data_IF_839240733757
#
_entry.id   IF_839240733757
#
_cell.length_a   1.000
_cell.length_b   1.000
_cell.length_c   1.000
_cell.angle_alpha   90.00
_cell.angle_beta   90.00
_cell.angle_gamma   90.00
#
_symmetry.space_group_name_H-M   'P 1'
#
loop_
_entity.id
_entity.type
_entity.pdbx_description
1 polymer ?
#
# COMPACT_ATOMS: atom_id res chain seq x y z
N UNK A 1 -5.97 7.75 15.47
CA UNK A 1 -5.16 7.34 16.00
C UNK A 1 -5.02 6.46 17.50
N UNK A 2 -4.77 5.37 17.58
CA UNK A 2 -3.72 4.76 19.10
C UNK A 2 -3.49 6.26 19.53
N UNK A 3 -3.90 6.64 20.83
CA UNK A 3 -3.21 7.62 21.20
C UNK A 3 -1.57 7.19 21.89
N UNK A 4 -1.68 5.86 21.78
CA UNK A 4 -0.78 5.32 22.75
C UNK A 4 0.59 4.96 21.49
N UNK A 5 -0.03 5.14 20.04
CA UNK A 5 1.15 4.84 19.29
C UNK A 5 2.45 5.54 19.12
N UNK A 6 3.78 4.96 19.27
CA UNK A 6 4.92 5.51 19.79
C UNK A 6 5.50 4.84 17.84
N UNK A 7 5.49 5.71 17.02
CA UNK A 7 6.96 4.86 15.28
C UNK A 7 8.01 4.59 16.16
N UNK A 8 8.28 3.61 15.42
CA UNK A 8 9.80 3.13 15.68
C UNK A 8 10.56 3.67 15.60
N UNK A 9 11.16 4.90 14.93
CA UNK A 9 12.10 6.01 14.83
C UNK A 9 11.84 6.35 15.95
N UNK A 10 11.11 6.97 16.76
CA UNK A 10 10.95 7.73 17.62
C UNK A 10 11.50 7.11 19.12
N UNK A 11 11.74 5.90 18.75
CA UNK A 11 12.40 4.96 19.90
C UNK A 11 13.63 4.76 19.54
N UNK A 12 13.68 4.58 18.33
CA UNK A 12 14.85 4.22 17.76
C UNK A 12 16.36 5.36 17.75
N UNK A 13 15.67 6.53 17.73
CA UNK A 13 16.61 8.39 17.82
C UNK A 13 16.26 8.78 18.92
N UNK A 14 15.13 7.73 20.25
CA UNK A 14 14.72 8.79 21.47
C UNK A 14 14.45 10.63 21.26
N UNK A 15 13.78 10.44 20.14
CA UNK A 15 13.01 11.95 19.65
C UNK A 15 11.51 11.97 20.26
N UNK A 16 11.15 12.92 19.61
CA UNK A 16 9.74 13.76 19.50
C UNK A 16 8.95 13.46 18.18
N UNK A 17 7.53 12.63 18.11
CA UNK A 17 6.88 12.63 17.34
C UNK A 17 5.33 13.49 17.24
N UNK A 18 5.84 13.62 15.95
CA UNK A 18 4.97 14.35 15.34
C UNK A 18 4.04 13.80 14.49
N UNK A 19 2.67 13.44 14.52
CA UNK A 19 1.91 12.96 13.51
C UNK A 19 1.01 13.58 13.48
N UNK A 20 1.28 13.91 11.73
CA UNK A 20 0.19 14.80 10.52
C UNK A 20 -0.96 14.03 10.21
N UNK A 21 -2.03 14.74 10.62
CA UNK A 21 -3.14 14.11 9.75
C UNK A 21 -3.18 14.89 8.77
N UNK A 22 -3.32 13.82 7.72
CA UNK A 22 -3.15 14.24 6.26
C UNK A 22 -4.45 14.93 5.88
N UNK A 23 -4.12 16.14 4.69
CA UNK A 23 -5.53 16.89 4.21
C UNK A 23 -6.49 16.28 3.39
N UNK A 24 -8.02 16.40 3.98
CA UNK A 24 -9.43 15.73 3.54
C UNK A 24 -9.04 14.08 4.35
N UNK A 25 -8.70 14.22 5.36
CA UNK A 25 -8.74 12.87 6.40
C UNK A 25 -9.56 13.08 7.40
N UNK A 26 -10.15 12.19 7.89
CA UNK A 26 -11.16 12.83 9.24
C UNK A 26 -11.68 13.96 9.41
N UNK A 27 -10.98 14.17 10.49
CA UNK A 27 -11.12 16.23 11.00
C UNK A 27 -10.50 16.73 10.14
N UNK A 28 -9.56 17.07 9.30
CA UNK A 28 -8.65 18.00 8.40
C UNK A 28 -9.75 18.19 6.79
N UNK A 29 -11.17 17.71 7.18
CA UNK A 29 -12.21 17.56 5.59
C UNK A 29 -12.57 18.74 5.71
N UNK A 30 -12.55 19.35 4.57
CA UNK A 30 -13.52 21.07 4.66
C UNK A 30 -15.31 20.47 4.53
N UNK A 31 -16.24 21.27 4.47
CA UNK A 31 -17.02 21.27 4.69
C UNK A 31 -17.21 21.48 3.34
N UNK A 32 -16.92 22.30 2.26
CA UNK A 32 -17.21 21.82 1.24
C UNK A 32 -15.93 21.73 0.31
N UNK A 33 -16.10 19.91 0.13
CA UNK A 33 -15.03 19.37 -0.45
C UNK A 33 -15.26 19.94 -2.03
N UNK A 34 -13.84 20.78 -2.70
CA UNK A 34 -13.20 20.33 -3.47
C UNK A 34 -12.19 19.60 -3.59
N UNK A 35 -11.94 18.53 -4.55
CA UNK A 35 -10.69 17.74 -4.47
C UNK A 35 -10.12 18.00 -5.55
N UNK A 36 -10.67 19.40 -6.27
CA UNK A 36 -8.85 19.74 -6.78
C UNK A 36 -7.80 20.19 -6.14
N UNK A 37 -8.11 20.81 -4.81
CA UNK A 37 -7.03 21.08 -3.48
C UNK A 37 -6.18 19.90 -3.09
N UNK A 38 -6.86 18.43 -3.82
CA UNK A 38 -6.14 17.15 -3.02
C UNK A 38 -5.48 16.92 -3.62
N UNK A 39 -3.98 17.26 -3.57
CA UNK A 39 -2.88 16.95 -4.68
C UNK A 39 -1.39 16.80 -3.89
N UNK A 40 -0.93 15.96 -4.38
CA UNK A 40 0.36 15.47 -3.50
C UNK A 40 1.49 17.06 -3.19
N UNK A 41 1.57 17.83 -3.84
CA UNK A 41 2.08 19.33 -3.72
C UNK A 41 1.52 20.12 -2.63
N UNK A 42 0.04 20.17 -2.38
CA UNK A 42 -0.71 21.12 -1.32
C UNK A 42 -0.42 19.98 -0.05
N UNK A 43 -0.13 18.44 -0.35
CA UNK A 43 0.15 17.87 1.03
C UNK A 43 1.70 17.80 1.05
N UNK A 44 2.32 18.22 0.56
CA UNK A 44 3.52 18.45 0.59
C UNK A 44 4.01 19.62 1.65
N UNK A 45 3.05 21.41 1.04
CA UNK A 45 2.89 22.39 1.29
C UNK A 45 2.32 22.55 2.68
N UNK A 46 1.61 21.47 3.33
CA UNK A 46 0.99 21.14 5.02
C UNK A 46 1.90 20.99 5.83
N UNK A 47 2.83 19.82 5.44
CA UNK A 47 4.12 19.40 5.89
C UNK A 47 5.27 20.35 6.20
N UNK A 48 5.63 21.29 4.93
CA UNK A 48 6.62 22.21 5.18
C UNK A 48 5.89 23.49 5.85
N UNK A 49 4.63 23.80 6.34
CA UNK A 49 3.89 24.86 6.42
C UNK A 49 3.99 24.44 8.33
N UNK A 50 3.51 23.17 8.77
CA UNK A 50 3.78 22.54 9.77
C UNK A 50 5.25 22.40 10.38
N UNK A 51 6.47 22.21 9.26
CA UNK A 51 7.53 21.78 9.74
C UNK A 51 8.21 23.03 10.36
N UNK A 52 7.62 24.36 9.20
CA UNK A 52 8.52 25.64 9.78
C UNK A 52 7.94 25.96 10.65
N UNK A 53 6.93 25.75 11.34
CA UNK A 53 6.11 26.57 12.32
C UNK A 53 6.77 26.07 13.84
N UNK A 54 6.35 24.43 13.44
CA UNK A 54 7.32 23.55 14.69
C UNK A 54 8.55 24.01 15.07
N UNK A 55 9.44 24.14 13.60
CA UNK A 55 10.77 24.34 13.60
C UNK A 55 11.03 25.51 14.69
N UNK A 56 10.37 26.42 14.82
CA UNK A 56 10.77 27.81 15.73
C UNK A 56 10.89 27.25 17.43
N UNK A 57 9.77 26.01 17.90
CA UNK A 57 10.37 25.42 18.92
C UNK A 57 10.97 24.27 19.18
N UNK A 58 11.33 23.77 18.22
CA UNK A 58 12.19 22.33 17.99
C UNK A 58 13.24 22.68 17.30
N UNK A 59 14.59 22.63 17.94
CA UNK A 59 16.02 22.58 17.09
C UNK A 59 16.72 22.15 16.83
N UNK A 60 16.28 20.69 17.04
CA UNK A 60 16.82 19.54 16.69
C UNK A 60 16.88 19.26 15.27
N UNK A 61 17.26 17.88 14.74
CA UNK A 61 17.49 17.23 13.67
C UNK A 61 15.83 17.13 13.40
N UNK A 62 15.37 16.71 12.16
CA UNK A 62 14.40 16.41 11.73
C UNK A 62 14.07 15.30 10.67
N UNK A 63 13.57 13.90 11.01
CA UNK A 63 13.14 13.08 10.22
C UNK A 63 11.54 12.92 9.77
N UNK A 64 11.49 12.87 8.36
CA UNK A 64 10.57 12.32 7.90
C UNK A 64 10.49 11.23 7.63
N UNK A 65 9.41 10.21 8.26
CA UNK A 65 9.04 8.57 8.08
C UNK A 65 7.54 8.41 7.76
N UNK A 66 7.05 7.78 7.00
CA UNK A 66 6.02 6.72 6.66
C UNK A 66 6.21 5.68 6.02
N UNK A 67 5.07 4.56 6.13
CA UNK A 67 4.46 3.83 5.77
C UNK A 67 3.61 3.58 4.89
N UNK A 68 3.91 2.66 3.60
CA UNK A 68 2.95 2.75 2.44
C UNK A 68 2.73 3.81 2.04
N UNK A 69 1.37 4.43 1.49
CA UNK A 69 1.35 5.99 1.19
C UNK A 69 1.86 7.12 2.13
N UNK A 70 1.87 6.88 3.13
CA UNK A 70 2.58 7.38 4.24
C UNK A 70 4.15 7.63 3.64
N UNK A 71 4.88 6.67 3.65
CA UNK A 71 6.63 6.77 3.35
C UNK A 71 6.20 7.58 1.36
N UNK A 72 5.85 6.60 1.03
CA UNK A 72 5.55 7.55 -0.35
C UNK A 72 5.33 9.17 0.21
N UNK A 73 4.64 9.78 0.94
CA UNK A 73 4.22 11.12 1.35
C UNK A 73 5.88 11.59 1.73
N UNK A 74 6.60 11.05 2.39
CA UNK A 74 7.44 11.33 3.15
C UNK A 74 8.50 11.72 1.67
N UNK A 75 8.57 10.95 0.60
CA UNK A 75 9.18 11.18 -0.39
C UNK A 75 9.32 12.11 -1.30
N UNK A 76 7.78 12.27 -1.67
CA UNK A 76 7.12 13.11 -2.39
C UNK A 76 7.27 14.83 -1.52
N UNK A 77 7.30 14.50 -0.15
CA UNK A 77 7.89 15.92 0.74
C UNK A 77 8.94 16.05 0.49
N UNK A 78 10.15 15.23 0.65
CA UNK A 78 11.71 15.54 0.55
C UNK A 78 11.67 15.92 -0.87
N UNK A 79 11.14 15.45 -1.95
CA UNK A 79 11.24 16.11 -3.14
C UNK A 79 10.67 17.47 -3.62
N UNK A 80 9.77 17.79 -2.90
CA UNK A 80 8.86 19.51 -3.12
C UNK A 80 9.59 20.36 -1.97
N UNK A 81 10.13 19.94 -1.10
CA UNK A 81 11.29 20.60 0.39
C UNK A 81 12.23 19.72 0.42
N UNK A 82 13.71 19.53 -0.19
CA UNK A 82 14.52 18.74 0.02
C UNK A 82 15.30 19.28 1.02
N UNK A 83 15.18 20.93 1.84
CA UNK A 83 15.92 21.15 2.84
C UNK A 83 15.38 21.54 4.25
N UNK A 84 13.98 20.49 4.08
CA UNK A 84 13.10 20.71 5.73
C UNK A 84 13.28 19.43 6.38
N UNK A 85 14.12 18.34 6.18
CA UNK A 85 14.27 17.69 7.14
C UNK A 85 15.76 16.61 6.90
N UNK A 86 16.41 16.67 7.87
CA UNK A 86 17.58 16.23 7.64
C UNK A 86 18.28 14.54 7.41
N UNK A 87 17.23 13.79 7.75
CA UNK A 87 16.70 12.08 7.03
C UNK A 87 15.14 11.88 6.61
N UNK A 88 14.92 10.90 5.63
CA UNK A 88 13.79 10.67 5.25
C UNK A 88 13.89 9.02 5.48
N UNK A 89 13.14 8.44 6.20
CA UNK A 89 12.58 6.89 5.95
C UNK A 89 11.83 6.25 5.59
N UNK A 90 11.42 5.90 4.59
CA UNK A 90 10.42 5.11 3.76
C UNK A 90 9.84 3.88 3.74
N UNK A 91 9.11 3.31 4.28
CA UNK A 91 8.78 1.97 4.45
C UNK A 91 8.05 1.74 3.40
N UNK A 92 7.74 0.80 2.47
CA UNK A 92 6.65 -0.19 1.86
C UNK A 92 6.55 0.70 0.94
N UNK A 93 7.36 2.13 0.82
CA UNK A 93 6.90 3.00 -0.06
C UNK A 93 6.77 3.07 -2.05
N UNK A 94 5.28 2.92 -2.37
CA UNK A 94 5.23 2.62 -3.71
C UNK A 94 5.44 3.83 -4.39
N UNK A 95 5.95 3.76 -6.12
CA UNK A 95 6.24 4.86 -6.99
C UNK A 95 5.15 3.99 -8.30
N UNK A 96 4.18 3.85 -8.18
CA UNK A 96 3.39 3.80 -9.40
C UNK A 96 3.42 4.39 -10.51
N UNK A 97 3.19 4.15 -11.91
CA UNK A 97 3.49 5.26 -12.46
C UNK A 97 2.36 5.31 -13.58
N UNK A 98 1.19 4.75 -13.16
CA UNK A 98 -0.03 4.01 -14.01
C UNK A 98 -1.43 4.12 -12.93
N UNK A 99 -2.45 4.26 -12.87
CA UNK A 99 -3.02 3.86 -12.31
C UNK A 99 -3.28 2.62 -11.80
N UNK A 100 -3.33 1.68 -12.68
CA UNK A 100 -3.38 0.20 -12.70
C UNK A 100 -1.74 -0.21 -13.46
N UNK A 101 -0.88 -0.05 -12.21
CA UNK A 101 0.80 -0.31 -12.67
C UNK A 101 1.07 -1.63 -13.16
N UNK A 102 0.99 -1.99 -14.01
CA UNK A 102 1.25 -3.64 -15.13
C UNK A 102 2.70 -4.34 -14.32
N UNK A 103 3.79 -3.66 -13.36
CA UNK A 103 4.62 -4.51 -12.85
C UNK A 103 4.24 -5.35 -11.54
N UNK A 104 3.27 -5.04 -11.21
CA UNK A 104 2.61 -5.79 -10.09
C UNK A 104 2.46 -7.44 -10.49
N UNK A 105 1.61 -7.54 -11.78
CA UNK A 105 1.30 -8.83 -12.22
C UNK A 105 2.78 -9.62 -12.45
N UNK A 106 3.70 -9.20 -13.06
CA UNK A 106 5.02 -9.87 -13.56
C UNK A 106 5.81 -10.12 -11.81
N UNK A 107 5.41 -9.47 -11.14
CA UNK A 107 6.26 -9.75 -9.75
C UNK A 107 5.41 -10.59 -8.97
N UNK A 108 3.92 -10.85 -8.62
CA UNK A 108 3.32 -11.60 -8.40
C UNK A 108 3.64 -13.01 -9.05
N UNK A 109 4.21 -13.33 -10.62
CA UNK A 109 3.85 -14.62 -11.57
C UNK A 109 5.87 -14.89 -11.20
N UNK A 110 6.31 -14.11 -10.06
CA UNK A 110 7.63 -14.86 -10.07
C UNK A 110 7.86 -14.54 -8.72
N UNK A 111 7.22 -13.86 -7.74
CA UNK A 111 7.66 -13.82 -6.01
C UNK A 111 7.70 -15.32 -5.66
N UNK A 112 8.66 -15.47 -4.58
CA UNK A 112 8.67 -16.85 -4.04
C UNK A 112 8.90 -17.96 -4.70
N UNK A 113 8.96 -19.87 -4.82
CA UNK A 113 8.99 -20.10 -5.44
C UNK A 113 7.40 -20.71 -6.67
N UNK A 114 7.76 -21.23 -7.53
CA UNK A 114 6.83 -21.88 -8.17
C UNK A 114 5.91 -22.46 -7.57
N UNK A 115 6.34 -23.77 -6.56
CA UNK A 115 5.54 -24.39 -5.77
C UNK A 115 4.06 -23.26 -4.54
N UNK A 116 4.87 -22.47 -4.37
CA UNK A 116 4.09 -21.94 -3.57
C UNK A 116 3.35 -20.95 -4.17
N UNK A 117 3.79 -19.98 -5.27
CA UNK A 117 2.98 -19.45 -6.36
C UNK A 117 1.84 -20.62 -6.47
N UNK A 118 2.18 -21.76 -7.28
CA UNK A 118 0.82 -22.52 -7.58
C UNK A 118 -0.09 -22.85 -6.43
N UNK A 119 0.15 -22.85 -5.14
CA UNK A 119 -0.62 -23.12 -4.21
C UNK A 119 -1.36 -21.93 -3.44
N UNK A 120 -1.07 -20.69 -3.88
CA UNK A 120 -1.62 -19.49 -4.08
C UNK A 120 -3.17 -19.37 -5.17
N UNK A 121 -2.42 -19.99 -6.35
CA UNK A 121 -3.86 -19.85 -7.20
C UNK A 121 -3.93 -20.71 -7.37
N UNK A 122 -3.72 -22.34 -7.06
CA UNK A 122 -5.18 -23.25 -7.11
C UNK A 122 -5.91 -23.13 -5.90
N UNK A 123 -5.41 -22.07 -5.28
CA UNK A 123 -7.05 -21.99 -3.92
C UNK A 123 -8.09 -21.26 -4.44
N UNK A 124 -7.28 -19.48 -5.15
CA UNK A 124 -8.04 -19.08 -5.67
C UNK A 124 -8.79 -19.65 -7.17
N UNK A 125 -8.36 -20.82 -7.51
CA UNK A 125 -8.91 -21.79 -8.58
C UNK A 125 -10.06 -22.78 -8.05
N UNK A 126 -9.78 -23.04 -6.83
CA UNK A 126 -11.06 -23.80 -5.85
C UNK A 126 -11.83 -23.01 -5.42
N UNK A 127 -12.24 -21.71 -5.05
CA UNK A 127 -12.83 -20.58 -4.36
C UNK A 127 -13.84 -20.72 -5.55
N UNK A 128 -13.26 -20.61 -6.93
CA UNK A 128 -13.87 -20.06 -8.23
C UNK A 128 -14.86 -21.41 -8.62
N UNK A 129 -14.09 -22.48 -8.63
CA UNK A 129 -14.50 -24.13 -8.97
C UNK A 129 -15.96 -24.09 -8.18
N UNK A 130 -15.71 -23.83 -6.89
CA UNK A 130 -17.34 -24.07 -5.75
C UNK A 130 -17.60 -22.64 -5.15
N UNK A 131 -18.17 -22.09 -6.48
CA UNK A 131 -19.03 -20.76 -6.49
C UNK A 131 -20.42 -21.58 -6.41
N UNK A 132 -20.63 -22.25 -6.86
CA UNK A 132 -22.54 -22.49 -6.14
C UNK A 132 -22.93 -23.17 -4.48
N UNK A 133 -21.44 -23.66 -4.40
CA UNK A 133 -21.92 -23.66 -2.94
C UNK A 133 -21.19 -22.77 -1.60
N UNK A 134 -19.85 -21.78 -2.31
CA UNK A 134 -19.35 -20.90 -1.40
C UNK A 134 -20.02 -19.88 -1.69
N UNK A 135 -20.51 -19.16 -2.92
CA UNK A 135 -20.88 -17.80 -2.94
C UNK A 135 -22.55 -17.11 -1.89
N UNK A 136 -22.95 -18.20 -1.61
CA UNK A 136 -24.50 -17.94 -0.48
C UNK A 136 -24.03 -17.64 0.81
N UNK A 137 -22.27 -18.73 0.81
CA UNK A 137 -21.89 -18.18 2.39
C UNK A 137 -21.19 -16.60 2.07
N UNK A 138 -20.54 -16.31 1.58
CA UNK A 138 -20.02 -14.95 0.92
C UNK A 138 -21.57 -14.08 0.80
N UNK A 139 -22.34 -14.22 0.24
CA UNK A 139 -23.94 -13.07 0.22
C UNK A 139 -24.62 -13.24 1.98
N UNK A 140 -24.73 -14.19 2.59
CA UNK A 140 -24.83 -13.93 4.11
C UNK A 140 -23.99 -13.48 4.79
N UNK A 141 -22.55 -13.67 4.17
CA UNK A 141 -21.53 -12.66 5.55
C UNK A 141 -21.51 -11.49 5.11
N UNK A 142 -22.09 -10.37 3.58
CA UNK A 142 -21.26 -9.42 3.13
C UNK A 142 -23.32 -8.91 3.88
N UNK A 143 -24.50 -9.94 3.92
CA UNK A 143 -25.75 -9.34 4.65
C UNK A 143 -25.30 -8.91 6.34
N UNK A 144 -24.89 -9.96 6.60
CA UNK A 144 -24.52 -9.74 8.07
C UNK A 144 -23.59 -8.72 8.68
N UNK A 145 -22.68 -8.51 7.67
CA UNK A 145 -21.28 -7.86 7.75
C UNK A 145 -22.53 -6.12 7.68
N UNK A 146 -23.33 -5.79 6.75
CA UNK A 146 -23.93 -5.17 6.40
C UNK A 146 -22.98 -4.36 5.36
N UNK A 147 -22.25 -5.14 4.68
CA UNK A 147 -21.91 -3.99 2.99
C UNK A 147 -22.77 -3.95 2.30
N UNK A 148 -22.25 -2.83 1.73
CA UNK A 148 -22.89 -2.80 0.51
C UNK A 148 -21.90 -1.95 -0.59
N UNK A 149 -22.20 -2.14 -1.63
CA UNK A 149 -20.95 -2.33 -2.78
C UNK A 149 -21.39 -1.50 -4.19
N UNK A 150 -20.77 -0.94 -4.94
CA UNK A 150 -20.62 -0.15 -6.07
C UNK A 150 -21.28 -0.73 -7.39
N UNK A 151 -21.25 -2.11 -7.10
CA UNK A 151 -20.96 -2.93 -7.78
C UNK A 151 -22.12 -4.05 -7.68
N UNK A 152 -22.59 -5.15 -8.57
CA UNK A 152 -23.46 -6.17 -8.44
C UNK A 152 -22.07 -7.34 -7.56
N UNK A 153 -23.06 -8.01 -6.84
CA UNK A 153 -21.93 -8.63 -5.63
C UNK A 153 -21.51 -10.12 -6.51
N UNK A 154 -22.18 -10.36 -7.22
CA UNK A 154 -21.02 -11.71 -8.49
C UNK A 154 -19.65 -11.46 -9.05
N UNK A 155 -19.94 -9.84 -9.14
CA UNK A 155 -18.76 -8.98 -9.55
C UNK A 155 -18.09 -8.80 -8.16
N UNK A 156 -18.18 -8.51 -7.60
CA UNK A 156 -17.26 -8.46 -6.11
C UNK A 156 -16.20 -9.70 -5.72
N UNK A 157 -17.35 -10.70 -5.85
CA UNK A 157 -16.81 -11.84 -5.62
C UNK A 157 -15.80 -12.34 -6.04
N UNK A 158 -16.10 -11.90 -7.74
CA UNK A 158 -14.70 -12.04 -8.77
C UNK A 158 -13.61 -11.22 -8.16
N UNK A 159 -13.15 -10.01 -8.23
CA UNK A 159 -12.40 -9.16 -7.26
C UNK A 159 -12.08 -9.75 -6.56
N UNK A 160 -12.80 -10.07 -4.67
CA UNK A 160 -12.18 -10.55 -3.90
C UNK A 160 -11.14 -11.86 -4.18
N UNK A 161 -11.47 -12.58 -4.86
CA UNK A 161 -10.82 -13.74 -5.54
C UNK A 161 -9.51 -13.20 -6.49
N UNK A 162 -9.70 -12.28 -6.83
CA UNK A 162 -8.45 -11.74 -7.60
C UNK A 162 -7.39 -11.46 -6.74
N UNK A 163 -7.95 -10.77 -6.01
CA UNK A 163 -7.14 -9.47 -4.74
C UNK A 163 -6.63 -10.39 -3.64
N UNK A 164 -7.06 -11.89 -3.92
CA UNK A 164 -6.27 -12.90 -2.58
C UNK A 164 -5.10 -13.04 -3.11
N UNK A 165 -4.30 -13.39 -4.49
CA UNK A 165 -2.99 -13.42 -4.12
C UNK A 165 -2.25 -12.23 -3.97
N UNK A 166 -2.48 -10.84 -4.71
CA UNK A 166 -2.30 -9.37 -4.13
C UNK A 166 -2.01 -9.70 -2.53
N UNK A 167 -3.27 -9.70 -2.08
CA UNK A 167 -3.41 -9.42 -0.31
C UNK A 167 -2.85 -10.92 0.54
N UNK A 168 -2.43 -11.68 -0.06
CA UNK A 168 -1.83 -12.97 0.57
C UNK A 168 -0.33 -12.68 0.57
N UNK A 169 0.50 -12.11 -0.82
CA UNK A 169 1.68 -11.83 -0.98
C UNK A 169 2.00 -10.66 0.15
N UNK A 170 1.16 -9.90 -0.09
CA UNK A 170 1.31 -8.36 1.22
C UNK A 170 1.33 -8.49 2.53
N UNK A 171 0.90 -9.45 3.00
CA UNK A 171 0.36 -9.44 4.73
C UNK A 171 0.57 -10.79 5.01
N UNK A 172 0.76 -12.37 4.30
CA UNK A 172 0.60 -13.68 5.12
C UNK A 172 2.19 -14.03 4.47
N UNK A 173 2.41 -14.10 3.04
CA UNK A 173 3.82 -14.76 2.58
C UNK A 173 3.76 -16.35 3.21
N UNK A 174 3.19 -16.69 4.04
CA UNK A 174 3.55 -18.18 4.55
C UNK A 174 2.70 -18.95 4.10
N UNK A 175 2.85 -19.84 2.58
CA UNK A 175 1.77 -20.59 1.96
C UNK A 175 1.37 -21.98 3.00
N UNK A 176 2.02 -22.43 3.99
CA UNK A 176 1.53 -23.38 4.91
C UNK A 176 0.41 -22.96 5.30
N UNK A 177 -0.46 -21.63 5.26
CA UNK A 177 -1.15 -21.12 6.14
C UNK A 177 -2.74 -21.44 5.07
N UNK A 178 -2.27 -21.91 4.02
CA UNK A 178 -3.46 -21.98 3.00
C UNK A 178 -3.87 -23.62 3.36
N UNK A 179 -5.58 -23.37 3.13
CA UNK A 179 -5.96 -24.76 3.57
C UNK A 179 -5.81 -25.32 2.62
N UNK A 180 -6.25 -27.19 2.66
CA UNK A 180 -5.95 -28.44 1.68
C UNK A 180 -7.56 -28.04 0.55
N UNK A 181 -7.55 -28.28 -0.22
CA UNK A 181 -8.41 -28.32 -1.45
C UNK A 181 -9.29 -29.54 -0.62
N UNK A 182 -8.82 -30.55 0.11
CA UNK A 182 -9.50 -31.03 0.65
C UNK A 182 -10.68 -30.76 1.80
N UNK A 183 -10.63 -29.47 2.40
CA UNK A 183 -11.18 -29.54 3.54
C UNK A 183 -12.63 -28.77 3.01
N UNK A 184 -13.37 -28.83 3.90
CA UNK A 184 -14.89 -28.25 3.81
C UNK A 184 -14.80 -26.87 2.97
N UNK A 185 -15.78 -26.53 2.80
CA UNK A 185 -16.45 -25.03 2.19
C UNK A 185 -16.34 -24.20 2.98
N UNK A 186 -16.11 -24.32 4.40
CA UNK A 186 -16.82 -23.21 5.32
C UNK A 186 -15.19 -22.51 5.77
N UNK A 187 -14.18 -24.26 5.87
CA UNK A 187 -13.19 -23.66 6.30
C UNK A 187 -11.79 -22.81 4.98
N UNK A 188 -12.34 -23.24 3.46
CA UNK A 188 -12.06 -22.82 2.84
C UNK A 188 -12.70 -20.78 2.72
N UNK A 189 -13.90 -21.06 2.84
CA UNK A 189 -13.83 -19.52 2.78
C UNK A 189 -13.73 -18.88 4.11
N UNK A 190 -13.71 -19.61 4.93
CA UNK A 190 -12.98 -18.76 6.13
C UNK A 190 -11.95 -17.54 6.11
N UNK A 191 -10.71 -18.83 5.44
CA UNK A 191 -9.65 -18.57 5.04
C UNK A 191 -9.69 -17.68 3.99
N UNK A 192 -10.30 -17.59 2.70
CA UNK A 192 -10.06 -16.47 2.02
C UNK A 192 -10.64 -15.34 2.63
N UNK A 193 -12.01 -14.63 2.93
CA UNK A 193 -12.16 -13.70 3.43
C UNK A 193 -11.46 -13.08 4.81
N UNK A 194 -10.78 -13.99 5.38
CA UNK A 194 -9.65 -13.60 6.22
C UNK A 194 -8.55 -12.81 5.48
N UNK A 195 -7.97 -13.16 4.42
CA UNK A 195 -6.93 -12.53 3.44
C UNK A 195 -7.55 -11.68 2.60
N UNK A 196 -8.97 -11.97 1.42
CA UNK A 196 -8.97 -11.01 0.98
C UNK A 196 -10.62 -10.99 1.02
N UNK A 197 -11.38 -10.42 2.17
CA UNK A 197 -12.59 -10.19 2.64
C UNK A 197 -13.14 -9.18 1.84
N UNK A 198 -14.73 -9.14 1.62
CA UNK A 198 -15.51 -8.19 0.66
C UNK A 198 -15.22 -6.79 1.14
N UNK A 199 -15.09 -6.36 2.61
CA UNK A 199 -14.91 -5.27 3.66
C UNK A 199 -13.87 -4.31 2.74
N UNK A 200 -12.73 -4.99 1.75
CA UNK A 200 -12.30 -4.29 0.81
C UNK A 200 -12.55 -3.49 0.21
N UNK A 201 -13.46 -4.14 -0.67
CA UNK A 201 -14.45 -3.45 -1.70
C UNK A 201 -15.54 -2.71 -1.70
N UNK A 202 -16.12 -2.50 -0.02
CA UNK A 202 -17.31 -2.02 0.29
C UNK A 202 -17.23 -0.25 0.10
N UNK A 203 -18.32 -0.20 0.13
CA UNK A 203 -18.85 1.49 0.22
C UNK A 203 -18.36 1.89 1.56
N UNK A 204 -18.42 1.52 3.14
CA UNK A 204 -18.44 1.50 4.07
C UNK A 204 -17.06 1.53 4.57
N UNK A 205 -16.12 0.67 3.80
CA UNK A 205 -15.02 0.89 4.09
C UNK A 205 -13.96 1.86 3.05
N UNK A 206 -14.66 2.35 1.92
CA UNK A 206 -14.62 3.18 0.62
C UNK A 206 -14.70 5.08 1.65
N UNK A 207 -15.41 4.67 1.91
CA UNK A 207 -16.09 6.22 2.67
C UNK A 207 -14.69 7.11 3.73
N UNK A 208 -14.21 5.67 4.31
CA UNK A 208 -13.24 6.17 5.45
C UNK A 208 -11.32 6.59 4.61
N UNK A 209 -11.81 6.04 3.35
CA UNK A 209 -10.10 5.92 2.66
C UNK A 209 -10.55 6.69 1.61
N UNK A 210 -11.28 7.51 1.11
CA UNK A 210 -11.51 7.97 -0.51
C UNK A 210 -10.99 8.89 -0.62
N UNK A 211 -10.59 10.04 -0.02
CA UNK A 211 -9.38 10.59 0.20
C UNK A 211 -8.19 10.54 -0.71
N UNK A 212 -7.76 8.74 0.10
CA UNK A 212 -6.69 8.34 -0.79
C UNK A 212 -6.78 7.74 -2.18
N UNK A 213 -8.17 7.13 -1.87
CA UNK A 213 -8.62 6.55 -3.15
C UNK A 213 -8.77 7.75 -4.64
N UNK A 214 -8.94 8.64 -3.96
CA UNK A 214 -8.98 9.86 -4.79
C UNK A 214 -7.31 10.22 -5.72
N UNK A 215 -6.45 10.30 -4.57
CA UNK A 215 -5.07 10.78 -4.83
C UNK A 215 -4.46 9.51 -5.54
N UNK A 216 -5.26 7.88 -5.50
CA UNK A 216 -4.24 7.20 -6.23
C UNK A 216 -4.65 7.00 -7.62
N UNK A 217 -6.09 7.29 -7.86
CA UNK A 217 -6.48 7.60 -9.14
C UNK A 217 -5.85 8.83 -10.13
N UNK A 218 -5.92 10.30 -8.99
CA UNK A 218 -4.83 10.98 -10.11
C UNK A 218 -3.41 11.27 -9.95
N UNK A 219 -2.66 10.85 -8.60
CA UNK A 219 -1.56 10.88 -8.80
C UNK A 219 -0.33 10.08 -8.33
N UNK A 220 -0.74 9.13 -7.71
CA UNK A 220 -0.42 8.16 -6.71
C UNK A 220 -0.02 6.30 -7.75
N UNK A 221 -1.26 6.25 -8.33
CA UNK A 221 -0.95 4.79 -8.91
C UNK A 221 -1.69 3.70 -8.19
N UNK A 222 -1.94 3.02 -8.83
CA UNK A 222 -2.16 1.79 -7.97
C UNK A 222 -2.02 0.31 -8.78
N UNK A 223 -2.60 -1.09 -8.34
CA UNK A 223 -2.03 -2.18 -9.19
C UNK A 223 -3.81 -2.60 -9.97
N UNK A 224 -3.26 -3.73 -11.14
CA UNK A 224 -4.66 -4.23 -11.59
C UNK A 224 -4.45 -5.57 -11.25
N UNK A 225 -5.26 -6.23 -11.78
CA UNK A 225 -5.28 -7.52 -11.82
C UNK A 225 -5.18 -8.79 -12.93
N UNK A 226 -4.66 -10.07 -13.11
CA UNK A 226 -4.76 -10.82 -14.38
C UNK A 226 -5.29 -11.64 -14.12
N UNK A 227 -6.58 -11.73 -14.90
CA UNK A 227 -7.62 -12.40 -15.21
C UNK A 227 -7.32 -13.66 -16.07
N UNK A 228 -6.61 -14.18 -16.61
CA UNK A 228 -6.08 -15.22 -18.07
C UNK A 228 -5.85 -16.43 -17.01
N UNK A 229 -5.25 -17.01 -15.79
CA UNK A 229 -5.65 -18.28 -15.36
C UNK A 229 -7.10 -18.43 -15.02
N UNK A 230 -7.91 -17.16 -14.69
CA UNK A 230 -9.47 -17.54 -14.11
C UNK A 230 -10.01 -17.53 -14.83
N UNK A 231 -10.20 -16.67 -15.86
CA UNK A 231 -11.06 -16.41 -17.03
C UNK A 231 -12.49 -16.91 -17.46
N UNK A 232 -12.18 -18.50 -17.28
CA UNK A 232 -13.20 -19.69 -17.37
C UNK A 232 -13.99 -19.54 -16.20
N UNK A 233 -13.92 -19.12 -14.82
CA UNK A 233 -14.52 -18.96 -14.11
C UNK A 233 -15.52 -18.16 -13.26
N UNK A 234 -14.12 -16.70 -14.03
CA UNK A 234 -14.67 -15.54 -13.84
C UNK A 234 -16.34 -14.74 -14.48
N UNK A 235 -16.90 -14.02 -13.66
CA UNK A 235 -18.09 -13.76 -14.04
C UNK A 235 -17.87 -12.48 -15.04
N UNK A 236 -17.25 -11.64 -14.37
CA UNK A 236 -16.68 -10.44 -15.26
C UNK A 236 -15.69 -10.59 -16.53
N UNK A 237 -16.08 -9.83 -17.64
CA UNK A 237 -14.79 -10.03 -18.51
C UNK A 237 -13.71 -9.89 -19.06
N UNK A 238 -13.79 -8.68 -17.73
CA UNK A 238 -12.33 -8.15 -17.77
C UNK A 238 -12.27 -7.22 -16.73
N UNK A 239 -10.97 -7.33 -15.57
CA UNK A 239 -10.85 -6.28 -14.48
C UNK A 239 -10.09 -5.24 -14.69
N UNK A 240 -9.65 -4.76 -16.25
CA UNK A 240 -9.03 -3.33 -16.00
C UNK A 240 -10.66 -1.70 -15.93
N UNK A 241 -9.59 -1.14 -15.51
CA UNK A 241 -10.20 -0.20 -14.97
C UNK A 241 -11.39 -0.34 -13.80
N UNK A 242 -10.62 -1.24 -12.80
CA UNK A 242 -11.69 -2.13 -11.92
C UNK A 242 -11.53 -1.04 -10.53
N UNK A 243 -10.72 -0.08 -10.28
CA UNK A 243 -10.12 0.40 -9.66
C UNK A 243 -11.20 1.83 -9.42
N UNK A 244 -11.45 2.46 -10.69
CA UNK A 244 -12.86 3.62 -10.64
C UNK A 244 -13.69 2.99 -10.38
N UNK A 245 -14.53 2.05 -10.85
CA UNK A 245 -15.92 1.37 -10.84
C UNK A 245 -16.06 1.07 -8.97
N UNK A 246 -15.18 0.63 -8.12
CA UNK A 246 -14.96 -0.47 -7.24
C UNK A 246 -14.97 1.00 -6.46
N UNK A 247 -13.68 2.10 -6.28
CA UNK A 247 -13.84 2.93 -5.45
C UNK A 247 -13.96 4.06 -5.32
N UNK A 248 -14.92 4.62 -6.37
CA UNK A 248 -14.92 6.07 -6.54
C UNK A 248 -15.91 6.39 -6.49
N UNK A 249 -16.62 7.62 -6.77
CA UNK A 249 -18.63 7.55 -7.25
C UNK A 249 -18.37 7.95 -8.29
N UNK A 250 -19.51 7.89 -8.97
CA UNK A 250 -19.80 8.09 -10.39
C UNK A 250 -19.40 9.69 -10.64
N UNK A 251 -19.51 10.85 -9.87
CA UNK A 251 -19.36 11.71 -10.03
C UNK A 251 -17.71 12.15 -10.06
N UNK A 252 -16.58 11.30 -9.67
CA UNK A 252 -15.46 11.59 -9.08
C UNK A 252 -14.78 11.10 -10.55
N UNK A 253 -14.43 11.66 -11.64
CA UNK A 253 -13.82 11.40 -12.79
C UNK A 253 -12.24 12.17 -12.71
N UNK A 254 -11.21 11.83 -11.61
CA UNK A 254 -10.14 12.02 -11.78
C UNK A 254 -9.00 11.72 -12.96
N UNK A 255 -8.23 12.22 -13.91
CA UNK A 255 -7.41 11.96 -14.70
C UNK A 255 -6.36 11.53 -13.99
N UNK A 256 -5.70 10.49 -14.35
CA UNK A 256 -4.24 9.94 -14.17
C UNK A 256 -3.11 10.55 -14.84
N UNK A 257 -2.07 11.72 -13.53
CA UNK A 257 -0.67 12.31 -13.89
C UNK A 257 -0.21 11.39 -13.74
N UNK A 258 0.75 10.97 -14.61
CA UNK A 258 2.11 10.03 -14.39
C UNK A 258 2.96 10.44 -14.23
N UNK A 259 3.24 11.90 -14.35
CA UNK A 259 4.34 13.48 -13.91
C UNK A 259 4.87 13.04 -13.04
N UNK A 260 3.64 13.07 -12.18
CA UNK A 260 4.04 13.26 -10.21
C UNK A 260 5.16 12.17 -10.08
N UNK A 261 4.76 10.66 -10.50
CA UNK A 261 5.48 9.57 -9.95
C UNK A 261 6.92 9.03 -10.75
N UNK A 262 6.72 9.95 -11.74
CA UNK A 262 8.28 9.86 -12.86
C UNK A 262 9.20 10.86 -12.01
N UNK A 263 8.69 11.58 -11.78
CA UNK A 263 9.51 12.89 -11.71
C UNK A 263 10.08 12.85 -9.65
N UNK A 264 9.29 11.70 -9.13
CA UNK A 264 9.41 11.57 -7.40
C UNK A 264 10.63 10.11 -7.93
N UNK A 265 10.52 9.27 -8.92
CA UNK A 265 11.54 8.07 -9.11
C UNK A 265 12.85 8.72 -9.52
N UNK A 266 12.25 9.94 -10.19
CA UNK A 266 14.11 10.93 -10.70
C UNK A 266 14.54 11.20 -9.71
N UNK A 267 14.12 12.02 -9.04
CA UNK A 267 14.26 12.57 -7.44
C UNK A 267 14.84 11.86 -6.68
N UNK A 268 14.39 10.21 -6.65
CA UNK A 268 14.86 9.65 -5.41
C UNK A 268 16.29 8.87 -6.05
N UNK A 269 16.43 8.81 -7.27
CA UNK A 269 17.41 8.28 -8.61
C UNK A 269 18.70 9.30 -8.34
N UNK A 270 17.95 10.46 -8.06
CA UNK A 270 19.46 11.16 -8.56
C UNK A 270 19.57 12.85 -7.74
N UNK A 271 18.71 12.74 -6.67
CA UNK A 271 18.76 13.90 -5.72
C UNK A 271 18.40 13.87 -4.32
N UNK A 272 17.92 12.68 -4.08
CA UNK A 272 17.74 12.27 -2.99
C UNK A 272 18.98 12.05 -1.98
N UNK A 273 18.73 12.57 -0.52
CA UNK A 273 20.16 12.49 0.24
C UNK A 273 19.74 12.05 1.62
N UNK A 274 20.52 11.58 2.52
CA UNK A 274 20.05 10.93 4.19
C UNK A 274 18.88 10.20 3.90
N UNK A 275 18.64 9.48 2.74
CA UNK A 275 17.24 8.23 2.68
C UNK A 275 17.29 7.09 2.35
N UNK A 276 16.54 6.56 3.21
CA UNK A 276 16.54 4.88 4.02
C UNK A 276 15.45 4.39 3.31
N UNK A 277 15.11 3.71 2.80
CA UNK A 277 14.17 2.48 1.96
C UNK A 277 14.00 1.56 2.33
N UNK A 278 12.82 1.13 3.05
CA UNK A 278 12.86 -0.10 3.24
C UNK A 278 11.34 -1.09 2.69
N UNK A 279 12.34 -2.47 2.19
CA UNK A 279 10.84 -2.88 1.50
C UNK A 279 10.86 -4.42 2.06
N UNK A 280 9.77 -4.86 1.74
CA UNK A 280 9.99 -6.82 1.83
C UNK A 280 10.18 -7.47 0.52
N UNK A 281 10.34 -8.46 0.37
CA UNK A 281 10.91 -8.86 -0.64
C UNK A 281 9.39 -9.72 -1.49
N UNK A 282 8.32 -10.26 -0.40
CA UNK A 282 7.14 -10.92 -0.86
C UNK A 282 6.39 -9.79 -0.85
N UNK A 283 6.45 -8.65 -0.85
CA UNK A 283 5.20 -7.45 -0.55
C UNK A 283 4.94 -7.01 -2.20
N UNK A 284 4.09 -7.24 -3.00
CA UNK A 284 3.49 -6.96 -4.20
C UNK A 284 3.85 -5.53 -4.03
N UNK A 285 4.06 -4.64 -3.09
CA UNK A 285 4.07 -2.91 -3.70
C UNK A 285 5.45 -2.53 -3.80
N UNK A 286 6.77 -4.08 -3.68
CA UNK A 286 8.13 -3.76 -4.04
C UNK A 286 8.24 -3.58 -6.09
N UNK A 287 7.17 -4.36 -6.54
CA UNK A 287 7.44 -4.05 -7.09
C UNK A 287 7.63 -2.66 -8.45
N UNK A 288 6.78 -2.18 -7.24
CA UNK A 288 7.06 -0.52 -7.67
C UNK A 288 7.92 0.10 -7.08
N UNK A 289 8.73 -0.09 -5.97
CA UNK A 289 10.08 0.11 -5.91
C UNK A 289 11.38 1.15 -6.43
N UNK A 290 11.60 2.08 -6.46
CA UNK A 290 12.27 2.65 -7.07
C UNK A 290 13.83 1.76 -7.00
N UNK A 291 13.78 2.01 -8.70
CA UNK A 291 15.35 0.90 -8.49
C UNK A 291 16.61 2.13 -8.23
N UNK A 292 17.24 1.83 -7.48
CA UNK A 292 18.75 2.64 -7.42
C UNK A 292 19.69 1.91 -6.64
N UNK A 293 21.12 2.70 -6.86
CA UNK A 293 22.51 2.46 -6.70
C UNK A 293 22.45 2.80 -5.13
N UNK A 294 22.49 2.06 -3.86
CA UNK A 294 23.15 2.31 -2.74
C UNK A 294 24.15 3.34 -2.54
N UNK A 295 24.38 4.01 -2.36
CA UNK A 295 25.07 4.80 -1.85
C UNK A 295 25.98 5.34 0.02
N UNK A 296 26.35 5.97 0.33
CA UNK A 296 26.39 6.57 1.54
C UNK A 296 25.14 7.87 1.99
N UNK A 297 24.56 8.26 1.03
CA UNK A 297 23.05 9.01 1.44
C UNK A 297 22.06 8.27 1.17
N UNK A 298 21.79 7.44 0.80
CA UNK A 298 20.71 6.52 -0.48
C UNK A 298 20.56 5.21 -0.12
N UNK A 299 19.62 4.53 0.86
CA UNK A 299 20.20 3.17 1.25
C UNK A 299 18.72 2.36 1.11
N UNK A 300 18.49 1.29 -0.13
CA UNK A 300 17.60 0.41 -0.05
C UNK A 300 17.81 -0.77 0.39
N UNK A 301 17.34 -1.28 1.76
CA UNK A 301 17.24 -2.51 1.97
C UNK A 301 15.61 -3.57 1.73
N UNK A 302 15.79 -4.67 1.40
CA UNK A 302 15.15 -5.38 1.18
C UNK A 302 14.92 -6.74 2.02
N UNK A 303 13.77 -6.80 2.69
CA UNK A 303 14.15 -7.81 3.71
C UNK A 303 13.90 -9.49 2.82
N UNK A 304 14.21 -10.37 3.31
CA UNK A 304 14.18 -11.89 2.69
C UNK A 304 12.65 -12.57 3.17
N UNK A 305 12.10 -12.35 2.19
CA UNK A 305 10.33 -13.18 2.84
C UNK A 305 10.03 -12.11 3.42
N UNK A 306 9.90 -10.61 3.54
CA UNK A 306 9.63 -9.62 3.92
C UNK A 306 7.76 -9.19 3.03
N UNK A 307 7.25 -9.12 4.06
CA UNK A 307 5.97 -9.04 3.34
C UNK A 307 5.22 -7.31 3.76
N UNK A 308 4.46 -6.38 3.75
CA UNK A 308 4.20 -5.25 3.70
C UNK A 308 4.49 -4.67 5.17
N UNK A 309 4.61 -5.63 6.33
CA UNK A 309 4.53 -5.26 7.46
C UNK A 309 6.32 -5.33 8.11
N UNK A 310 7.24 -5.71 6.82
CA UNK A 310 8.48 -5.21 6.85
C UNK A 310 8.60 -3.80 7.45
N UNK A 311 9.68 -3.89 8.60
CA UNK A 311 9.80 -2.40 9.57
C UNK A 311 11.71 -2.87 9.59
N UNK A 312 12.71 -1.94 10.07
CA UNK A 312 13.78 -2.32 10.58
C UNK A 312 13.79 -2.97 12.16
N UNK A 313 12.77 -2.93 12.74
CA UNK A 313 13.01 -4.25 14.08
C UNK A 313 13.07 -5.00 13.61
N UNK A 314 12.05 -5.45 12.34
CA UNK A 314 12.58 -7.25 12.06
C UNK A 314 13.09 -7.33 11.02
N UNK A 315 13.92 -6.53 10.25
CA UNK A 315 15.55 -7.10 9.63
C UNK A 315 16.26 -8.08 9.88
N UNK A 316 16.89 -8.29 9.07
CA UNK A 316 18.03 -9.18 9.17
C UNK A 316 18.99 -8.52 10.31
N UNK A 317 19.55 -9.21 11.17
CA UNK A 317 20.61 -8.40 12.13
C UNK A 317 21.40 -7.40 10.95
N UNK A 318 22.17 -7.95 10.10
CA UNK A 318 23.44 -7.05 9.37
C UNK A 318 22.83 -6.04 8.54
N UNK A 319 20.87 -6.15 8.06
CA UNK A 319 20.57 -5.42 7.69
C UNK A 319 20.08 -4.16 8.50
N UNK A 320 19.58 -4.53 9.85
CA UNK A 320 19.30 -3.65 11.18
C UNK A 320 20.60 -3.12 11.40
N UNK A 321 21.51 -3.59 11.70
CA UNK A 321 22.78 -3.08 12.22
C UNK A 321 23.52 -1.98 11.53
N UNK A 322 23.31 -1.87 10.16
CA UNK A 322 23.80 -1.15 9.12
C UNK A 322 22.87 -0.04 8.93
N UNK A 323 21.52 -0.27 8.98
CA UNK A 323 20.60 1.06 8.84
C UNK A 323 20.78 1.73 10.27
N UNK A 324 20.72 1.67 11.77
CA UNK A 324 20.89 1.73 12.61
C UNK A 324 22.35 2.47 12.58
N UNK A 325 23.13 2.37 12.15
CA UNK A 325 24.76 3.16 12.01
C UNK A 325 24.36 4.32 11.24
N UNK A 326 23.80 4.38 10.02
CA UNK A 326 23.16 5.01 8.82
C UNK A 326 22.66 6.49 9.58
N UNK A 327 21.57 5.64 10.39
CA UNK A 327 20.82 6.31 10.87
C UNK A 327 21.62 7.64 11.72
N UNK A 328 22.17 7.33 12.92
CA UNK A 328 23.19 7.47 13.50
C UNK A 328 23.71 8.79 12.95
N UNK A 329 24.31 8.50 11.86
CA UNK A 329 25.78 9.16 10.98
C UNK A 329 25.15 10.53 10.54
N UNK A 330 23.05 10.13 9.76
CA UNK A 330 22.41 11.34 9.56
C UNK A 330 22.19 11.98 10.27
N UNK A 331 22.30 11.63 11.73
CA UNK A 331 21.83 13.09 12.80
C UNK A 331 23.34 13.20 13.28
N UNK A 332 24.19 12.66 13.04
CA UNK A 332 25.83 13.85 13.61
C UNK A 332 25.76 15.28 12.61
#
# INVERSE_FOLDING_TARGET
>A
MNKNYINELCSILNGNEICVEHRYFSKSKPENIDWHYLTTRNAAEDHHIIRKTLGQLYKGKWVSTGISKGGQTCLLYQMYYPNDVDACVAYVAPIAKALEDGRHEPFINNVATKKERKKVSDFQLEILKRRETIFPMFEQFCKASKLSFQLPLEEIYDYCVLEYSFAFWQWVGNTERIPSKKEDDSKLFQHWVAVAGPDYFSIESSENVLPFYYQAARELGYYGYETTLFRKYLKIKTAKNYFKKVFLTKDMTPEFYSQTSIDLEKFVQTKAKNTILVYGEYDPWTAVAPEIVNTADLVKVVKPKGTHSTRIKNLPKVQHDMIINLLNSFME
#
